data_IF_886420764221
#
_entry.id   IF_886420764221
#
_cell.length_a   1.000
_cell.length_b   1.000
_cell.length_c   1.000
_cell.angle_alpha   90.00
_cell.angle_beta   90.00
_cell.angle_gamma   90.00
#
_symmetry.space_group_name_H-M   'P 1'
#
loop_
_entity.id
_entity.type
_entity.pdbx_description
1 polymer ?
#
# COMPACT_ATOMS: atom_id res chain seq x y z
N UNK A 1 20.98 -19.56 -26.16
CA UNK A 1 21.09 -18.98 -24.49
C UNK A 1 20.54 -20.23 -23.75
N UNK A 2 21.24 -20.51 -22.40
CA UNK A 2 20.31 -21.64 -21.75
C UNK A 2 19.28 -20.94 -21.13
N UNK A 3 18.06 -21.37 -20.74
CA UNK A 3 16.42 -20.51 -20.65
C UNK A 3 16.37 -19.62 -20.99
N UNK A 4 16.55 -19.65 -22.42
CA UNK A 4 15.82 -18.12 -23.08
C UNK A 4 14.20 -18.28 -21.91
N UNK A 5 13.51 -19.37 -22.33
CA UNK A 5 12.06 -19.19 -22.19
C UNK A 5 11.83 -18.71 -20.66
N UNK A 6 12.38 -18.72 -19.81
CA UNK A 6 12.36 -17.82 -18.43
C UNK A 6 13.09 -16.47 -18.30
N UNK A 7 12.31 -15.54 -17.98
CA UNK A 7 12.26 -14.32 -18.11
C UNK A 7 13.67 -13.73 -17.02
N UNK A 8 14.43 -12.79 -17.94
CA UNK A 8 16.01 -12.58 -17.55
C UNK A 8 15.81 -12.71 -16.29
N UNK A 9 15.15 -11.71 -15.68
CA UNK A 9 15.55 -11.17 -13.71
C UNK A 9 15.19 -12.45 -13.24
N UNK A 10 14.44 -13.76 -13.60
CA UNK A 10 14.38 -14.81 -12.75
C UNK A 10 15.36 -16.15 -12.84
N UNK A 11 16.35 -16.21 -14.02
CA UNK A 11 17.34 -17.07 -14.88
C UNK A 11 18.23 -17.31 -13.67
N UNK A 12 18.72 -16.57 -12.91
CA UNK A 12 19.77 -16.97 -11.56
C UNK A 12 18.93 -18.20 -10.87
N UNK A 13 17.68 -18.08 -10.84
CA UNK A 13 16.95 -19.27 -9.72
C UNK A 13 16.91 -20.73 -10.23
N UNK A 14 16.71 -20.60 -11.54
CA UNK A 14 16.80 -22.03 -12.30
C UNK A 14 17.81 -22.90 -12.19
N UNK A 15 19.13 -22.34 -11.90
CA UNK A 15 20.39 -23.18 -11.14
C UNK A 15 20.59 -22.92 -9.62
N UNK A 16 19.59 -22.05 -8.58
CA UNK A 16 19.63 -21.99 -7.18
C UNK A 16 19.10 -23.85 -6.97
N UNK A 17 19.70 -23.47 -5.60
CA UNK A 17 19.28 -25.13 -4.82
C UNK A 17 17.70 -24.74 -4.59
N UNK A 18 17.79 -26.15 -3.90
CA UNK A 18 15.70 -25.94 -3.55
C UNK A 18 15.54 -25.45 -2.18
N UNK A 19 16.32 -25.03 -1.35
CA UNK A 19 15.95 -23.91 -0.46
C UNK A 19 15.80 -22.42 -0.59
N UNK A 20 16.95 -22.06 -1.23
CA UNK A 20 17.14 -20.61 -2.13
C UNK A 20 15.81 -20.33 -3.13
N UNK A 21 15.51 -21.62 -4.24
CA UNK A 21 13.96 -21.58 -4.60
C UNK A 21 13.05 -21.39 -3.72
N UNK A 22 12.86 -22.31 -2.57
CA UNK A 22 11.85 -22.40 -1.86
C UNK A 22 11.62 -20.84 -0.40
N UNK A 23 12.47 -20.52 -0.82
CA UNK A 23 12.46 -19.06 -0.22
C UNK A 23 12.08 -17.92 -0.87
N UNK A 24 12.69 -18.12 -1.99
CA UNK A 24 12.30 -17.28 -3.08
C UNK A 24 10.51 -17.34 -3.59
N UNK A 25 9.83 -18.30 -3.11
CA UNK A 25 8.28 -18.24 -3.57
C UNK A 25 7.66 -17.83 -2.14
N UNK A 26 8.35 -17.71 -1.27
CA UNK A 26 7.29 -17.17 -0.10
C UNK A 26 8.10 -15.29 -0.04
N UNK A 27 8.34 -14.51 -1.11
CA UNK A 27 8.92 -13.62 -1.10
C UNK A 27 7.17 -12.94 -1.52
N UNK A 28 6.70 -11.45 -1.15
CA UNK A 28 5.65 -11.03 -1.33
C UNK A 28 6.18 -10.61 -2.76
N UNK A 29 5.34 -10.89 -3.69
CA UNK A 29 4.61 -10.89 -5.00
C UNK A 29 3.93 -9.78 -5.81
N UNK A 30 3.52 -8.69 -6.22
CA UNK A 30 2.71 -8.31 -7.17
C UNK A 30 2.41 -9.01 -8.11
N UNK A 31 1.00 -9.38 -7.99
CA UNK A 31 0.33 -9.88 -8.87
C UNK A 31 -0.56 -8.37 -9.80
N UNK A 32 0.31 -8.35 -10.74
CA UNK A 32 -0.86 -6.97 -11.69
C UNK A 32 -2.04 -7.60 -12.53
N UNK A 33 -3.08 -7.83 -12.25
CA UNK A 33 -4.30 -8.53 -12.91
C UNK A 33 -4.98 -7.00 -12.92
N UNK A 34 -5.87 -6.99 -13.77
CA UNK A 34 -6.39 -5.82 -14.86
C UNK A 34 -7.03 -4.74 -13.90
N UNK A 35 -7.92 -5.65 -13.10
CA UNK A 35 -9.07 -4.85 -11.89
C UNK A 35 -7.97 -4.39 -10.97
N UNK A 36 -7.01 -4.80 -10.90
CA UNK A 36 -5.81 -4.14 -9.64
C UNK A 36 -4.89 -2.88 -10.18
N UNK A 37 -4.79 -3.11 -11.81
CA UNK A 37 -4.63 -1.90 -12.09
C UNK A 37 -5.44 -0.70 -12.53
N UNK A 38 -6.76 -0.86 -12.61
CA UNK A 38 -7.90 0.03 -12.60
C UNK A 38 -7.67 0.81 -11.68
N UNK A 39 -8.14 -0.19 -10.02
CA UNK A 39 -8.07 0.82 -8.36
C UNK A 39 -6.79 1.53 -8.55
N UNK A 40 -5.85 1.19 -8.94
CA UNK A 40 -4.12 1.90 -8.86
C UNK A 40 -4.83 3.29 -10.05
N UNK A 41 -5.02 2.85 -11.05
CA UNK A 41 -5.20 4.24 -11.76
C UNK A 41 -6.26 4.99 -11.43
N UNK A 42 -7.36 4.79 -10.52
CA UNK A 42 -8.36 5.53 -9.81
C UNK A 42 -7.62 6.15 -8.37
N UNK A 43 -6.87 5.45 -7.66
CA UNK A 43 -6.25 5.90 -6.58
C UNK A 43 -5.56 7.10 -6.63
N UNK A 44 -4.61 7.00 -8.20
CA UNK A 44 -3.46 8.17 -8.84
C UNK A 44 -4.55 9.10 -9.08
N UNK A 45 -5.71 8.91 -9.66
CA UNK A 45 -6.91 10.28 -10.40
C UNK A 45 -7.00 10.44 -9.25
N UNK A 46 -7.51 10.24 -8.34
CA UNK A 46 -8.34 10.91 -6.80
C UNK A 46 -7.15 11.88 -6.24
N UNK A 47 -5.97 11.17 -6.27
CA UNK A 47 -4.28 11.88 -5.59
C UNK A 47 -4.61 12.96 -6.20
N UNK A 48 -4.41 13.27 -7.54
CA UNK A 48 -4.00 14.68 -7.92
C UNK A 48 -5.34 15.21 -8.37
N UNK A 49 -6.31 14.76 -7.88
CA UNK A 49 -7.26 15.85 -8.27
C UNK A 49 -7.38 17.37 -7.56
N UNK A 50 -7.53 18.05 -8.07
CA UNK A 50 -7.70 19.57 -7.27
C UNK A 50 -8.92 19.61 -6.15
N UNK A 51 -8.44 20.17 -5.27
CA UNK A 51 -9.18 20.49 -3.82
C UNK A 51 -10.70 21.00 -4.14
N UNK A 52 -11.95 20.45 -3.61
CA UNK A 52 -13.21 20.80 -4.48
C UNK A 52 -13.90 20.83 -2.96
N UNK A 53 -15.13 21.41 -2.71
CA UNK A 53 -15.98 21.84 -1.42
C UNK A 53 -16.07 20.07 -0.76
N UNK A 54 -16.42 18.88 -2.06
CA UNK A 54 -16.78 18.08 -1.55
C UNK A 54 -15.50 16.75 -2.31
N UNK A 55 -14.67 16.39 -1.86
CA UNK A 55 -14.01 15.13 -2.23
C UNK A 55 -14.66 13.77 -2.19
N UNK A 56 -14.33 13.27 -3.69
CA UNK A 56 -14.82 12.24 -3.91
C UNK A 56 -13.98 10.72 -3.29
N UNK A 57 -15.18 10.32 -2.72
CA UNK A 57 -13.92 8.89 -1.98
C UNK A 57 -14.14 7.80 -2.86
N UNK A 58 -13.44 7.07 -2.57
CA UNK A 58 -13.11 5.60 -3.28
C UNK A 58 -13.76 4.52 -2.04
N UNK A 59 -14.60 3.30 -2.70
CA UNK A 59 -14.59 2.19 -1.65
C UNK A 59 -13.88 0.95 -2.54
N UNK A 60 -13.69 0.27 -2.12
CA UNK A 60 -13.11 -1.02 -2.33
C UNK A 60 -13.60 -2.44 -1.80
N UNK A 61 -14.43 -2.72 -2.75
CA UNK A 61 -15.09 -4.37 -2.25
C UNK A 61 -14.64 -5.30 -2.98
N UNK A 62 -14.68 -6.57 -2.10
CA UNK A 62 -14.03 -7.54 -2.40
C UNK A 62 -13.81 -9.20 -1.81
N UNK A 63 -14.12 -9.90 -1.93
CA UNK A 63 -13.95 -11.17 -0.86
C UNK A 63 -12.15 -11.12 -0.23
N UNK A 64 -12.26 -11.63 0.82
CA UNK A 64 -10.90 -12.13 1.63
C UNK A 64 -9.84 -12.49 0.22
N UNK A 65 -8.63 -12.50 0.93
CA UNK A 65 -7.73 -12.53 -0.10
C UNK A 65 -7.28 -12.63 -1.93
N UNK A 66 -8.58 -11.34 -1.77
CA UNK A 66 -8.17 -10.62 -3.08
C UNK A 66 -7.03 -10.01 -2.94
N UNK A 67 -6.35 -9.62 -2.20
CA UNK A 67 -5.28 -8.73 -2.82
C UNK A 67 -5.56 -7.45 -2.49
N UNK A 68 -6.65 -7.01 -2.14
CA UNK A 68 -6.64 -5.56 -1.29
C UNK A 68 -5.54 -4.60 -0.29
N UNK A 69 -5.64 -5.14 0.39
CA UNK A 69 -4.72 -4.74 1.63
C UNK A 69 -2.76 -4.75 1.01
N UNK A 70 -2.61 -5.65 -0.50
CA UNK A 70 -1.44 -5.52 -1.17
C UNK A 70 -1.68 -4.37 -2.03
N UNK A 71 -2.14 -4.18 -2.69
CA UNK A 71 -2.62 -3.04 -3.52
C UNK A 71 -2.74 -2.07 -2.91
N UNK A 72 -2.95 -1.82 -1.62
CA UNK A 72 -3.50 -0.60 -0.73
C UNK A 72 -1.88 0.00 -0.32
N UNK A 73 -1.10 -1.02 0.06
CA UNK A 73 0.38 -1.32 0.77
C UNK A 73 1.07 -0.90 -0.65
N UNK A 74 1.11 -1.23 -1.94
CA UNK A 74 1.74 -1.34 -2.39
C UNK A 74 1.18 0.35 -3.23
N UNK A 75 0.13 0.64 -3.19
CA UNK A 75 -0.01 2.22 -3.74
C UNK A 75 0.95 3.17 -2.65
N UNK A 76 0.57 2.85 -1.53
CA UNK A 76 1.38 3.38 -0.73
C UNK A 76 2.74 3.63 -0.53
N UNK A 77 3.55 2.33 -1.02
CA UNK A 77 5.01 2.21 -1.34
C UNK A 77 5.25 3.26 -2.53
N UNK A 78 4.25 3.34 -3.43
CA UNK A 78 4.81 3.88 -4.29
C UNK A 78 4.73 5.68 -4.66
N UNK A 79 3.53 5.84 -4.14
CA UNK A 79 3.11 7.19 -3.67
C UNK A 79 3.63 7.50 -2.53
N UNK A 80 3.33 7.37 -1.27
CA UNK A 80 2.98 7.73 -0.29
C UNK A 80 4.35 8.23 0.34
N UNK A 81 5.60 8.44 -0.06
CA UNK A 81 7.06 8.36 0.66
C UNK A 81 6.73 10.19 0.92
N UNK A 82 7.02 10.35 2.22
CA UNK A 82 7.10 11.79 2.71
C UNK A 82 8.35 12.77 2.13
N UNK A 83 7.96 14.23 1.44
CA UNK A 83 8.92 14.80 1.24
C UNK A 83 8.90 16.09 1.71
N UNK A 84 9.78 17.18 1.63
CA UNK A 84 9.46 18.66 1.51
C UNK A 84 9.71 19.37 0.50
N UNK A 85 8.58 20.02 0.68
CA UNK A 85 8.29 21.19 -0.32
C UNK A 85 9.02 22.30 -1.00
N UNK A 86 9.05 23.06 -1.66
CA UNK A 86 9.40 24.16 -2.14
C UNK A 86 9.68 25.11 -0.77
N UNK A 87 8.40 25.29 -0.18
CA UNK A 87 8.37 25.79 0.79
C UNK A 87 8.82 25.71 2.38
N UNK A 88 9.48 24.47 2.32
CA UNK A 88 9.83 23.83 3.32
C UNK A 88 9.02 23.15 4.53
N UNK A 89 8.00 22.97 3.81
CA UNK A 89 7.16 22.01 4.55
C UNK A 89 7.27 20.63 4.38
N UNK A 90 7.13 19.81 5.60
CA UNK A 90 6.85 18.47 5.59
C UNK A 90 5.73 18.02 4.87
N UNK A 91 5.55 17.31 3.90
CA UNK A 91 4.17 16.54 2.73
C UNK A 91 4.46 14.91 3.27
N UNK A 92 3.10 14.70 3.63
CA UNK A 92 2.66 13.44 3.80
C UNK A 92 1.90 13.23 2.85
N UNK A 93 1.86 12.28 1.28
CA UNK A 93 0.86 12.54 0.37
C UNK A 93 -0.14 11.22 0.85
N UNK A 94 0.08 10.62 1.95
CA UNK A 94 -0.92 9.19 1.84
C UNK A 94 -0.74 8.84 3.37
N UNK A 95 -1.52 8.91 3.99
CA UNK A 95 -1.75 8.48 5.41
C UNK A 95 -2.75 6.95 5.26
N UNK A 96 -1.61 5.85 5.65
CA UNK A 96 -2.16 4.39 5.49
C UNK A 96 -2.49 4.36 7.14
N UNK A 97 -4.03 3.92 7.12
CA UNK A 97 -4.10 3.66 9.00
C UNK A 97 -5.25 2.25 8.87
N UNK A 98 -5.07 1.07 9.53
CA UNK A 98 -6.30 0.33 9.67
C UNK A 98 -7.46 0.75 10.48
N UNK A 99 -8.60 0.16 10.23
CA UNK A 99 -9.57 0.45 10.94
C UNK A 99 -9.60 -0.91 12.36
N UNK A 100 -9.95 -0.17 13.50
CA UNK A 100 -9.96 -1.20 14.61
C UNK A 100 -11.42 -2.04 14.04
N UNK A 101 -10.72 -3.04 14.56
CA UNK A 101 -11.27 -4.39 14.68
C UNK A 101 -13.10 -4.27 15.16
N UNK A 102 -12.66 -3.54 16.44
CA UNK A 102 -14.47 -3.21 17.01
C UNK A 102 -14.77 -1.57 16.40
N UNK A 103 -16.03 -1.15 16.72
CA UNK A 103 -16.85 -0.29 15.45
C UNK A 103 -16.73 0.77 16.71
N UNK A 104 -15.17 1.40 17.23
CA UNK A 104 -14.87 2.55 18.04
C UNK A 104 -14.18 3.91 17.33
N UNK A 105 -14.94 4.84 17.25
CA UNK A 105 -14.61 5.74 17.02
C UNK A 105 -13.27 6.59 17.72
N UNK A 106 -13.31 6.26 18.60
CA UNK A 106 -11.71 6.60 19.43
C UNK A 106 -10.60 6.13 19.17
N UNK A 107 -10.93 4.51 19.08
CA UNK A 107 -9.91 3.66 18.48
C UNK A 107 -9.19 4.28 16.80
N UNK A 108 -10.30 4.29 16.00
CA UNK A 108 -9.94 4.98 14.66
C UNK A 108 -9.23 6.40 14.86
N UNK A 109 -9.50 7.20 15.37
CA UNK A 109 -8.38 8.45 15.47
C UNK A 109 -7.44 8.21 16.30
N UNK A 110 -6.75 7.33 17.05
CA UNK A 110 -5.90 7.04 17.44
C UNK A 110 -5.29 6.03 16.43
N UNK A 111 -5.42 5.53 16.01
CA UNK A 111 -4.76 4.78 14.52
C UNK A 111 -4.38 5.93 13.52
N UNK A 112 -5.20 6.94 13.34
CA UNK A 112 -4.82 7.63 12.46
C UNK A 112 -3.82 8.32 13.55
N UNK A 113 -3.83 9.21 14.52
CA UNK A 113 -3.09 9.71 15.18
C UNK A 113 -1.54 9.05 15.40
N UNK A 114 -1.55 7.87 15.82
CA UNK A 114 0.09 7.09 15.33
C UNK A 114 0.57 7.26 14.56
N UNK A 115 -0.23 7.79 13.29
CA UNK A 115 0.51 7.41 11.77
C UNK A 115 1.13 8.86 11.27
N UNK A 116 0.56 10.00 12.35
CA UNK A 116 0.81 11.45 12.60
C UNK A 116 2.44 11.59 13.80
N UNK A 117 2.43 10.13 14.35
CA UNK A 117 3.65 10.81 15.11
C UNK A 117 3.28 11.67 16.18
N UNK A 118 2.08 12.15 16.37
CA UNK A 118 1.49 13.28 17.58
C UNK A 118 1.12 12.36 18.46
N UNK A 119 1.48 13.25 19.66
CA UNK A 119 1.68 12.89 21.15
C UNK A 119 0.06 13.29 21.42
N UNK A 120 -0.49 11.83 22.07
CA UNK A 120 -2.08 12.21 22.40
C UNK A 120 -2.26 10.92 23.90
N UNK A 121 -3.38 11.76 24.59
CA UNK A 121 -3.29 11.33 26.00
C UNK A 121 -3.86 10.05 26.16
N UNK A 122 -3.11 8.84 26.29
CA UNK A 122 -3.61 8.10 26.08
C UNK A 122 -4.35 7.67 28.01
N UNK A 123 -6.22 7.57 27.72
CA UNK A 123 -6.68 7.27 29.14
C UNK A 123 -6.62 5.43 28.88
N UNK A 124 -5.55 5.19 30.16
CA UNK A 124 -5.41 3.47 30.83
C UNK A 124 -6.92 3.50 31.29
N UNK A 125 -7.82 2.92 30.81
CA UNK A 125 -8.89 2.77 31.91
C UNK A 125 -8.56 1.28 32.51
#
# INVERSE_FOLDING_TARGET
>A
MQYEHVHEKFRHLVTADNQERIAFLDEPRWLGYGVAKDIMDNLVSLMNKPKRPRMLNLLIVGDSNNGKTTLIRRFFDLYGQAYIDSDSNAIYPILLAEAPPSANEKELYISLLERFYVPYKRQIR
#
